data_IF_047798934660
#
_entry.id   IF_047798934660
#
_cell.length_a   1.000
_cell.length_b   1.000
_cell.length_c   1.000
_cell.angle_alpha   90.00
_cell.angle_beta   90.00
_cell.angle_gamma   90.00
#
_symmetry.space_group_name_H-M   'P 1'
#
loop_
_entity.id
_entity.type
_entity.pdbx_description
1 polymer ?
#
# COMPACT_ATOMS: atom_id res chain seq x y z
N UNK A 1 -2.11 49.00 -34.31
CA UNK A 1 -3.11 47.75 -33.64
C UNK A 1 -2.99 46.54 -33.60
N UNK A 2 -0.96 45.67 -33.49
CA UNK A 2 -1.14 44.88 -33.78
C UNK A 2 -0.76 44.45 -31.62
N UNK A 3 -1.20 45.29 -31.04
CA UNK A 3 -0.36 44.80 -29.76
C UNK A 3 -1.65 44.21 -29.02
N UNK A 4 -2.92 44.11 -29.35
CA UNK A 4 -4.25 43.90 -28.50
C UNK A 4 -4.09 42.34 -28.88
N UNK A 5 -4.00 42.18 -30.05
CA UNK A 5 -4.25 40.68 -30.86
C UNK A 5 -3.58 39.70 -29.82
N UNK A 6 -1.96 40.28 -30.01
CA UNK A 6 -1.24 39.11 -29.40
C UNK A 6 -1.62 38.94 -27.88
N UNK A 7 -1.37 39.85 -26.90
CA UNK A 7 -2.17 39.76 -25.41
C UNK A 7 -3.23 39.10 -24.98
N UNK A 8 -4.37 39.02 -26.15
CA UNK A 8 -5.51 38.42 -25.94
C UNK A 8 -4.85 36.90 -26.32
N UNK A 9 -4.47 37.08 -27.24
CA UNK A 9 -4.24 35.53 -27.39
C UNK A 9 -3.00 34.50 -26.41
N UNK A 10 -2.33 35.21 -25.63
CA UNK A 10 -1.55 34.86 -24.38
C UNK A 10 -2.64 34.20 -23.61
N UNK A 11 -3.25 35.71 -22.90
CA UNK A 11 -4.52 35.08 -22.14
C UNK A 11 -5.28 34.44 -22.36
N UNK A 12 -5.88 33.95 -23.41
CA UNK A 12 -7.01 32.86 -23.94
C UNK A 12 -6.02 31.65 -23.53
N UNK A 13 -4.57 31.47 -24.27
CA UNK A 13 -3.92 30.35 -23.92
C UNK A 13 -3.45 30.04 -22.30
N UNK A 14 -3.52 30.97 -21.88
CA UNK A 14 -3.42 30.68 -20.51
C UNK A 14 -4.86 29.85 -19.55
N UNK A 15 -5.89 30.79 -19.72
CA UNK A 15 -6.69 30.21 -19.44
C UNK A 15 -7.49 28.74 -19.70
N UNK A 16 -6.89 28.83 -21.59
CA UNK A 16 -7.49 27.23 -21.48
C UNK A 16 -6.56 26.27 -20.96
N UNK A 17 -5.08 26.69 -21.13
CA UNK A 17 -4.22 25.74 -20.43
C UNK A 17 -4.57 25.18 -18.57
N UNK A 18 -4.96 26.70 -17.87
CA UNK A 18 -5.51 26.28 -16.54
C UNK A 18 -6.70 25.58 -16.53
N UNK A 19 -7.97 25.37 -17.32
CA UNK A 19 -9.45 24.67 -17.30
C UNK A 19 -8.58 23.33 -18.05
N UNK A 20 -7.87 23.15 -18.57
CA UNK A 20 -7.34 21.32 -19.37
C UNK A 20 -6.51 21.36 -18.10
N UNK A 21 -5.82 21.92 -17.54
CA UNK A 21 -5.01 21.63 -15.99
C UNK A 21 -6.27 20.84 -14.84
N UNK A 22 -7.12 22.09 -14.58
CA UNK A 22 -8.13 21.78 -13.55
C UNK A 22 -8.73 20.34 -13.91
N UNK A 23 -9.43 20.15 -15.19
CA UNK A 23 -10.06 18.95 -15.93
C UNK A 23 -9.19 17.85 -15.81
N UNK A 24 -8.02 17.98 -15.84
CA UNK A 24 -7.10 16.76 -15.86
C UNK A 24 -7.32 16.29 -14.26
N UNK A 25 -7.14 17.56 -13.42
CA UNK A 25 -6.82 17.15 -11.80
C UNK A 25 -8.07 16.56 -11.16
N UNK A 26 -9.57 17.00 -11.95
CA UNK A 26 -10.38 16.69 -11.52
C UNK A 26 -11.05 15.36 -11.89
N UNK A 27 -10.35 14.98 -13.18
CA UNK A 27 -10.23 13.85 -14.00
C UNK A 27 -9.82 12.39 -13.36
N UNK A 28 -8.80 13.44 -12.65
CA UNK A 28 -7.64 11.96 -11.38
C UNK A 28 -8.01 12.14 -10.41
N UNK A 29 -8.73 12.40 -9.69
CA UNK A 29 -9.54 12.63 -8.37
C UNK A 29 -10.58 12.14 -8.59
N UNK A 30 -11.09 12.01 -9.31
CA UNK A 30 -12.91 11.09 -9.36
C UNK A 30 -12.69 10.10 -9.96
N UNK A 31 -11.48 9.30 -11.00
CA UNK A 31 -11.11 7.90 -10.88
C UNK A 31 -10.66 7.45 -10.30
N UNK A 32 -9.43 8.20 -9.25
CA UNK A 32 -8.66 7.23 -8.36
C UNK A 32 -7.66 7.34 -8.99
N UNK A 33 -7.47 7.69 -9.99
CA UNK A 33 -5.81 7.43 -10.77
C UNK A 33 -4.76 8.65 -9.51
N UNK A 34 -5.40 9.58 -9.17
CA UNK A 34 -4.25 10.50 -8.11
C UNK A 34 -4.16 9.63 -6.88
N UNK A 35 -4.76 8.25 -6.46
CA UNK A 35 -3.95 7.39 -5.32
C UNK A 35 -3.21 6.54 -5.91
N UNK A 36 -2.27 6.45 -6.79
CA UNK A 36 -1.80 5.32 -7.17
C UNK A 36 -0.33 6.79 -7.84
N UNK A 37 -0.81 7.55 -8.37
CA UNK A 37 0.44 8.70 -8.86
C UNK A 37 1.09 9.62 -7.56
N UNK A 38 -0.11 9.64 -6.17
CA UNK A 38 0.56 10.78 -5.11
C UNK A 38 1.02 9.82 -3.89
N UNK A 39 2.07 10.40 -3.60
CA UNK A 39 2.70 9.50 -2.20
C UNK A 39 1.25 9.37 -1.09
N UNK A 40 1.69 8.43 -0.25
CA UNK A 40 0.63 8.16 0.74
C UNK A 40 0.37 9.17 1.52
N UNK A 41 1.44 10.08 1.78
CA UNK A 41 1.13 11.29 2.62
C UNK A 41 0.33 12.55 2.06
N UNK A 42 0.40 12.57 0.96
CA UNK A 42 -0.26 13.50 0.15
C UNK A 42 -2.02 13.23 0.03
N UNK A 43 -1.98 11.77 -0.15
CA UNK A 43 -3.91 10.85 -0.22
C UNK A 43 -4.46 11.25 1.15
N UNK A 44 -3.91 11.54 2.17
CA UNK A 44 -4.36 10.97 3.16
C UNK A 44 -5.07 9.47 3.98
N UNK A 45 -3.61 8.66 3.13
CA UNK A 45 -4.32 7.13 3.00
C UNK A 45 -3.52 6.61 4.35
N UNK A 46 -2.01 7.29 4.32
CA UNK A 46 -1.58 6.86 5.64
C UNK A 46 -1.86 7.42 6.68
N UNK A 47 -2.87 8.34 6.90
CA UNK A 47 -3.55 8.70 8.26
C UNK A 47 -4.92 7.71 8.53
N UNK A 48 -5.41 7.69 7.46
CA UNK A 48 -6.48 6.42 7.82
C UNK A 48 -6.03 4.80 7.94
N UNK A 49 -4.60 4.54 7.28
CA UNK A 49 -4.02 3.40 7.74
C UNK A 49 -3.87 3.47 9.08
N UNK A 50 -3.53 4.88 9.50
CA UNK A 50 -2.73 4.64 11.17
C UNK A 50 -4.26 4.61 11.97
N UNK A 51 -5.34 5.17 11.37
CA UNK A 51 -6.37 5.40 12.76
C UNK A 51 -6.71 3.35 12.58
N UNK A 52 -6.75 2.88 11.57
CA UNK A 52 -7.19 1.50 11.19
C UNK A 52 -6.51 0.33 11.70
N UNK A 53 -5.23 0.71 11.87
CA UNK A 53 -3.89 -0.23 12.26
C UNK A 53 -3.68 0.44 13.71
N UNK A 54 -4.23 1.01 14.53
CA UNK A 54 -4.41 1.82 15.84
C UNK A 54 -2.94 1.98 15.78
N UNK A 55 -1.89 2.90 15.25
CA UNK A 55 -0.68 3.39 14.80
C UNK A 55 -0.54 3.92 16.18
N UNK A 56 0.38 3.99 16.95
CA UNK A 56 0.95 4.61 18.01
C UNK A 56 2.62 4.86 18.25
N UNK A 57 2.90 6.50 18.80
CA UNK A 57 4.64 5.67 19.45
C UNK A 57 4.90 4.69 19.88
N UNK A 58 5.79 4.50 20.02
CA UNK A 58 6.44 2.98 20.65
C UNK A 58 6.24 1.57 19.91
N UNK A 59 4.97 2.00 18.74
CA UNK A 59 5.00 0.14 18.32
C UNK A 59 6.34 0.04 17.19
N UNK A 60 6.15 -1.33 16.58
CA UNK A 60 6.74 -1.84 15.87
C UNK A 60 5.64 -2.48 15.10
N UNK A 61 6.20 -2.04 13.72
CA UNK A 61 4.88 -2.50 12.73
C UNK A 61 5.77 -3.14 11.49
N UNK A 62 5.32 -3.20 10.60
CA UNK A 62 6.06 -4.02 8.81
C UNK A 62 5.13 -3.22 8.01
N UNK A 63 5.75 -3.04 6.85
CA UNK A 63 5.44 -3.06 5.71
C UNK A 63 5.46 -4.20 4.66
N UNK A 64 5.02 -4.66 4.04
CA UNK A 64 5.38 -5.89 2.95
C UNK A 64 5.39 -5.27 2.21
N UNK A 65 6.45 -5.24 0.73
CA UNK A 65 6.74 -4.90 -0.51
C UNK A 65 6.48 -3.71 -0.44
N UNK A 66 7.43 -2.78 0.00
CA UNK A 66 7.28 -1.54 0.46
C UNK A 66 8.10 -0.63 -0.62
N UNK A 67 7.89 -1.42 -2.40
CA UNK A 67 8.63 -0.49 -3.03
C UNK A 67 9.59 0.55 -2.89
N UNK A 68 9.37 1.81 -2.83
CA UNK A 68 10.54 2.81 -2.51
C UNK A 68 10.24 3.83 -1.27
N UNK A 69 9.53 2.86 -0.43
CA UNK A 69 9.44 3.21 1.16
C UNK A 69 8.65 4.55 1.25
N UNK A 70 7.86 4.84 0.29
CA UNK A 70 7.16 6.18 0.27
C UNK A 70 6.61 6.03 1.62
N UNK A 71 5.50 4.65 1.97
CA UNK A 71 4.41 4.34 3.26
C UNK A 71 5.34 4.16 4.43
N UNK A 72 6.51 3.33 4.25
CA UNK A 72 7.92 3.12 5.08
C UNK A 72 8.10 4.49 6.09
N UNK A 73 7.84 5.77 5.24
CA UNK A 73 8.51 7.16 6.05
C UNK A 73 7.44 7.42 6.91
N UNK A 74 6.33 7.37 6.30
CA UNK A 74 4.85 8.02 6.95
C UNK A 74 4.89 6.71 8.03
N UNK A 75 4.87 5.73 8.33
CA UNK A 75 4.38 4.61 9.38
C UNK A 75 5.86 4.63 10.02
N UNK A 76 7.22 4.96 10.03
CA UNK A 76 8.02 5.59 11.02
C UNK A 76 8.08 6.68 11.31
N UNK A 77 7.23 7.91 10.76
CA UNK A 77 7.39 9.16 11.59
C UNK A 77 6.11 8.69 12.53
N UNK A 78 5.53 8.32 12.66
CA UNK A 78 3.95 7.82 13.60
C UNK A 78 4.45 7.10 14.75
N UNK A 79 5.28 5.91 14.05
CA UNK A 79 5.42 5.22 15.26
C UNK A 79 6.50 5.88 16.13
N UNK A 80 7.16 6.96 15.96
CA UNK A 80 8.52 7.88 16.27
C UNK A 80 9.53 7.17 16.65
N UNK A 81 10.42 7.46 17.30
CA UNK A 81 11.96 7.25 17.69
C UNK A 81 11.95 5.92 18.68
N UNK A 82 11.00 5.86 19.32
CA UNK A 82 10.72 4.87 20.40
C UNK A 82 9.84 3.48 19.59
N UNK A 83 9.93 3.41 18.57
CA UNK A 83 9.26 2.55 18.13
C UNK A 83 10.07 2.24 16.84
N UNK A 84 9.84 0.75 15.81
CA UNK A 84 10.09 0.04 14.62
C UNK A 84 9.20 0.34 13.64
N UNK A 85 10.13 0.13 12.19
CA UNK A 85 9.19 0.16 11.01
C UNK A 85 10.22 -1.12 10.49
N UNK A 86 9.73 -2.33 10.06
CA UNK A 86 10.23 -3.14 9.02
C UNK A 86 10.01 -2.96 7.84
N UNK A 87 10.50 -2.87 6.84
CA UNK A 87 10.23 -2.92 5.59
C UNK A 87 10.95 -3.64 4.71
N UNK A 88 9.71 -4.78 3.93
CA UNK A 88 10.51 -5.75 3.53
C UNK A 88 10.31 -5.25 1.92
N UNK A 89 10.80 -5.59 0.99
CA UNK A 89 11.50 -5.86 -0.64
C UNK A 89 12.37 -6.65 -1.19
N UNK A 90 11.30 -7.37 -2.58
CA UNK A 90 12.44 -8.35 -3.01
C UNK A 90 13.85 -7.64 -3.63
N UNK A 91 12.96 -6.70 -4.47
CA UNK A 91 14.11 -5.82 -5.20
C UNK A 91 15.15 -5.01 -5.13
N UNK A 92 16.62 -5.70 -4.61
CA UNK A 92 17.62 -4.91 -4.20
C UNK A 92 17.87 -3.24 -4.48
N UNK A 93 17.26 -2.90 -5.67
CA UNK A 93 17.35 -1.16 -6.52
C UNK A 93 16.51 -0.73 -5.16
N UNK A 94 15.06 -1.41 -5.09
CA UNK A 94 14.06 -0.64 -4.38
C UNK A 94 14.30 -0.36 -2.88
N UNK A 95 15.04 -1.90 -1.85
CA UNK A 95 15.58 -2.06 -1.07
C UNK A 95 16.43 -0.67 -0.75
N UNK A 96 17.70 -0.39 -1.96
CA UNK A 96 18.28 0.57 -1.55
C UNK A 96 17.56 2.02 -1.25
N UNK A 97 16.78 2.50 -2.37
CA UNK A 97 15.86 3.17 -2.15
C UNK A 97 15.16 3.49 -0.75
N UNK A 98 14.71 2.87 -0.41
CA UNK A 98 14.35 2.70 1.35
C UNK A 98 14.69 3.23 1.80
N UNK A 99 16.31 2.42 2.18
CA UNK A 99 17.14 2.58 3.29
C UNK A 99 17.47 4.77 2.47
N UNK A 100 17.89 4.90 1.29
CA UNK A 100 18.24 6.29 1.16
C UNK A 100 16.93 7.12 1.00
N UNK A 101 15.86 7.00 1.59
CA UNK A 101 14.87 7.83 1.40
C UNK A 101 14.31 7.74 3.28
N UNK A 102 14.52 6.75 3.58
CA UNK A 102 14.85 6.92 5.55
C UNK A 102 15.97 7.28 5.88
N UNK A 103 17.11 7.18 5.24
CA UNK A 103 18.27 8.35 5.42
C UNK A 103 17.90 9.86 5.47
N UNK A 104 17.25 10.15 4.54
CA UNK A 104 17.00 11.72 4.00
C UNK A 104 16.29 11.69 5.04
N UNK A 105 15.28 11.52 5.13
CA UNK A 105 14.21 11.65 5.81
C UNK A 105 14.83 11.73 7.56
N UNK A 106 15.98 11.21 7.95
CA UNK A 106 16.44 11.55 9.31
C UNK A 106 16.24 10.41 9.95
N UNK A 107 15.11 9.40 9.72
CA UNK A 107 14.38 8.35 10.56
C UNK A 107 15.27 7.34 10.48
N UNK A 108 16.26 6.88 11.91
CA UNK A 108 16.93 5.90 12.45
C UNK A 108 15.54 4.79 12.54
N UNK A 109 14.85 4.49 13.13
CA UNK A 109 13.59 3.42 13.21
C UNK A 109 12.96 2.62 12.14
N UNK A 110 13.75 2.18 10.56
CA UNK A 110 13.72 1.65 9.55
C UNK A 110 14.70 0.64 9.92
N UNK A 111 14.23 -0.84 9.82
CA UNK A 111 15.09 -1.45 9.56
C UNK A 111 14.62 -2.49 7.56
N UNK A 112 15.84 -2.16 7.04
CA UNK A 112 15.04 -2.93 5.71
C UNK A 112 15.40 -4.44 5.88
N UNK A 113 14.35 -4.78 5.24
CA UNK A 113 14.44 -6.60 4.94
C UNK A 113 14.25 -6.96 3.69
N UNK A 114 14.96 -8.03 3.26
CA UNK A 114 15.10 -8.82 2.39
C UNK A 114 13.60 -10.09 2.15
N UNK A 115 12.54 -9.51 1.36
CA UNK A 115 11.41 -10.34 1.41
C UNK A 115 11.83 -11.97 0.26
N UNK A 116 11.11 -12.88 0.45
CA UNK A 116 11.48 -14.14 0.13
C UNK A 116 9.57 -14.54 -1.01
N UNK A 117 9.76 -15.03 -1.71
CA UNK A 117 8.65 -15.11 -2.55
C UNK A 117 7.41 -15.93 -1.89
N UNK A 118 7.67 -16.97 -0.97
CA UNK A 118 7.01 -17.75 0.23
C UNK A 118 7.23 -17.32 1.88
N UNK A 119 8.04 -16.44 1.87
CA UNK A 119 8.11 -15.54 3.37
C UNK A 119 8.36 -14.23 3.53
N UNK A 120 7.69 -13.38 4.89
CA UNK A 120 7.85 -12.20 4.73
C UNK A 120 8.98 -12.03 5.74
N UNK A 121 10.22 -12.83 5.87
CA UNK A 121 11.69 -13.13 6.62
C UNK A 121 11.46 -11.97 7.79
N UNK A 122 10.15 -11.89 8.29
CA UNK A 122 10.17 -10.90 9.38
C UNK A 122 10.59 -12.11 10.92
N UNK A 123 10.51 -11.43 11.91
CA UNK A 123 10.80 -12.19 13.31
C UNK A 123 9.47 -12.16 13.48
N UNK A 124 9.35 -13.76 14.64
CA UNK A 124 8.00 -14.08 14.66
C UNK A 124 7.14 -12.88 16.05
N UNK A 125 6.26 -12.79 15.95
CA UNK A 125 5.73 -11.94 16.90
C UNK A 125 5.99 -10.52 16.76
N UNK A 126 6.76 -9.75 16.23
CA UNK A 126 7.49 -8.83 16.22
C UNK A 126 6.48 -7.47 15.94
N UNK A 127 5.01 -7.77 15.50
CA UNK A 127 4.52 -6.47 15.01
C UNK A 127 3.27 -6.46 15.22
N UNK A 128 2.96 -5.37 16.15
CA UNK A 128 1.50 -4.94 16.46
C UNK A 128 1.05 -4.53 15.01
N UNK A 129 1.23 -4.71 14.03
CA UNK A 129 0.48 -3.88 12.69
C UNK A 129 1.43 -4.44 11.64
N UNK A 130 0.76 -5.28 10.59
CA UNK A 130 1.40 -5.39 9.17
C UNK A 130 0.67 -4.09 8.52
N UNK A 131 0.96 -3.69 6.92
CA UNK A 131 0.21 -3.69 6.12
C UNK A 131 0.92 -4.03 4.72
N UNK A 132 0.29 -4.62 3.73
CA UNK A 132 0.11 -4.47 2.46
C UNK A 132 -0.35 -3.96 1.60
N UNK A 133 0.36 -3.18 0.26
CA UNK A 133 -0.03 -2.43 0.00
C UNK A 133 -0.34 -2.78 -1.44
N UNK A 134 -0.98 -3.10 -2.41
CA UNK A 134 -0.22 -3.78 -3.83
C UNK A 134 0.39 -4.56 -3.83
N UNK A 135 0.20 -5.50 -3.38
CA UNK A 135 1.19 -7.00 -2.91
C UNK A 135 0.68 -8.19 -3.02
N UNK A 136 -0.16 -8.42 -2.35
CA UNK A 136 -0.39 -9.97 -2.62
C UNK A 136 -1.23 -10.51 -3.50
N UNK A 137 -2.04 -9.53 -4.27
CA UNK A 137 -1.94 -10.55 -5.84
C UNK A 137 -0.64 -10.74 -6.84
N UNK A 138 0.67 -10.33 -6.24
CA UNK A 138 1.89 -11.00 -6.76
C UNK A 138 2.37 -12.29 -5.93
N UNK A 139 1.97 -12.69 -4.77
CA UNK A 139 2.17 -13.64 -3.89
C UNK A 139 1.84 -15.03 -5.35
N UNK A 140 2.53 -15.80 -5.20
CA UNK A 140 2.31 -17.50 -5.64
C UNK A 140 1.77 -18.36 -5.03
N UNK A 141 3.08 -18.64 -3.83
CA UNK A 141 2.69 -19.25 -2.49
C UNK A 141 2.00 -18.66 -1.69
N UNK A 142 1.04 -18.64 -1.23
CA UNK A 142 -0.04 -17.59 -1.08
C UNK A 142 -0.45 -18.35 0.70
N UNK A 143 -0.33 -19.69 0.35
CA UNK A 143 -0.68 -20.83 1.85
C UNK A 143 0.49 -20.20 2.83
N UNK A 144 1.74 -20.49 2.15
CA UNK A 144 3.20 -20.57 3.21
C UNK A 144 3.59 -18.72 3.40
N UNK A 145 2.88 -18.10 2.58
CA UNK A 145 3.04 -16.79 2.87
C UNK A 145 2.60 -16.16 4.00
N UNK A 146 1.11 -16.72 3.55
CA UNK A 146 0.10 -16.09 4.81
C UNK A 146 0.49 -16.45 6.20
N UNK A 147 0.77 -18.38 5.85
CA UNK A 147 1.02 -18.42 7.68
C UNK A 147 2.47 -17.48 7.92
N UNK A 148 3.87 -17.61 7.06
CA UNK A 148 4.34 -16.53 7.38
C UNK A 148 3.91 -15.27 8.33
N UNK A 149 3.20 -14.79 7.59
CA UNK A 149 2.66 -13.32 7.98
C UNK A 149 2.22 -13.71 9.37
N UNK A 150 1.10 -14.97 9.59
CA UNK A 150 0.50 -14.94 10.66
C UNK A 150 1.33 -14.95 11.77
N UNK A 151 2.57 -15.69 11.72
CA UNK A 151 3.72 -15.57 12.57
C UNK A 151 4.23 -14.30 13.24
N UNK A 152 4.24 -13.34 12.04
CA UNK A 152 5.22 -12.47 12.15
C UNK A 152 4.43 -10.96 12.96
N UNK A 153 2.86 -11.20 12.39
CA UNK A 153 2.00 -10.96 13.26
C UNK A 153 1.84 -10.94 14.72
N UNK A 154 2.20 -9.94 16.00
CA UNK A 154 1.92 -10.25 17.22
C UNK A 154 0.58 -10.50 17.25
N UNK A 155 0.16 -11.83 18.71
CA UNK A 155 -0.92 -12.26 19.28
C UNK A 155 -2.03 -10.63 19.58
N UNK A 156 -3.09 -10.57 18.81
CA UNK A 156 -4.43 -9.50 18.69
C UNK A 156 -3.65 -8.42 17.92
N UNK A 157 -2.97 -8.67 17.08
CA UNK A 157 -2.37 -7.50 16.36
C UNK A 157 -3.18 -7.48 15.35
N UNK A 158 -2.42 -6.35 14.02
CA UNK A 158 -3.46 -6.13 12.78
C UNK A 158 -3.04 -6.14 11.61
N UNK A 159 -4.20 -6.95 10.52
CA UNK A 159 -2.59 -6.77 9.13
C UNK A 159 -4.00 -5.97 8.36
N UNK A 160 -3.36 -5.09 7.30
CA UNK A 160 -4.49 -4.64 6.69
C UNK A 160 -3.65 -4.71 5.25
N UNK A 161 -4.63 -5.33 4.32
CA UNK A 161 -4.06 -6.13 2.80
C UNK A 161 -4.82 -4.43 2.16
N UNK A 162 -4.47 -4.16 1.40
CA UNK A 162 -5.24 -3.26 0.14
C UNK A 162 -4.49 -3.50 -0.99
N UNK A 163 -5.73 -4.31 -1.83
CA UNK A 163 -5.60 -4.85 -3.05
C UNK A 163 -6.63 -4.07 -3.94
N UNK A 164 -6.99 -5.07 -5.64
CA UNK A 164 -7.45 -4.62 -6.07
C UNK A 164 -8.09 -6.15 -6.55
N UNK A 165 -9.67 -6.03 -6.92
CA UNK A 165 -9.91 -7.40 -7.83
C UNK A 165 -9.63 -7.29 -9.12
N UNK A 166 -9.49 -8.80 -9.97
CA UNK A 166 -9.45 -8.30 -11.32
C UNK A 166 -10.28 -8.00 -11.77
N UNK A 167 -10.26 -7.63 -13.24
CA UNK A 167 -10.91 -6.83 -14.20
C UNK A 167 -11.21 -5.88 -13.54
N UNK A 168 -10.57 -4.94 -12.37
CA UNK A 168 -10.14 -3.91 -12.23
C UNK A 168 -9.62 -2.69 -13.56
N UNK A 169 -10.12 -1.57 -13.65
CA UNK A 169 -9.17 -0.74 -14.93
C UNK A 169 -7.60 -0.38 -14.09
N UNK A 170 -7.39 -1.20 -13.44
CA UNK A 170 -6.27 -0.34 -13.06
C UNK A 170 -4.85 -0.91 -13.24
N UNK A 171 -4.64 -1.39 -14.86
CA UNK A 171 -3.69 -1.86 -15.29
C UNK A 171 -3.05 -1.22 -16.27
N UNK A 172 -3.46 0.05 -16.07
CA UNK A 172 -2.69 1.03 -16.86
C UNK A 172 -1.08 0.86 -16.20
N UNK A 173 -0.02 0.35 -16.16
CA UNK A 173 0.97 0.18 -15.38
C UNK A 173 1.96 -0.83 -15.20
N UNK A 174 1.28 -2.07 -15.43
CA UNK A 174 1.98 -3.39 -14.32
C UNK A 174 1.65 -4.02 -15.75
N UNK A 175 2.91 -4.26 -16.32
CA UNK A 175 3.32 -4.74 -17.99
C UNK A 175 2.93 -6.01 -18.07
N UNK A 176 2.00 -6.65 -17.39
CA UNK A 176 1.62 -8.28 -17.85
C UNK A 176 0.45 -7.98 -17.99
N UNK A 177 -0.28 -8.68 -19.21
CA UNK A 177 -1.27 -8.96 -20.17
C UNK A 177 -2.48 -9.18 -19.25
N UNK A 178 -3.77 -8.46 -19.89
CA UNK A 178 -5.11 -8.25 -19.22
C UNK A 178 -5.55 -9.41 -19.81
N UNK A 179 -5.72 -10.11 -18.56
CA UNK A 179 -7.25 -11.91 -19.03
C UNK A 179 -8.06 -11.65 -17.58
N UNK A 180 -9.33 -10.68 -18.24
CA UNK A 180 -10.17 -10.40 -17.41
C UNK A 180 -10.87 -12.08 -16.81
N UNK A 181 -10.01 -12.52 -15.94
CA UNK A 181 -10.94 -13.80 -15.49
C UNK A 181 -10.17 -15.18 -15.63
N UNK A 182 -8.92 -15.03 -16.35
CA UNK A 182 -8.58 -16.30 -16.41
C UNK A 182 -7.84 -16.82 -15.36
N UNK A 183 -7.12 -17.99 -15.45
CA UNK A 183 -5.52 -17.92 -14.49
C UNK A 183 -4.74 -17.31 -14.92
N UNK A 184 -3.98 -16.06 -14.18
CA UNK A 184 -3.74 -15.06 -14.41
C UNK A 184 -4.31 -14.05 -14.52
N UNK A 185 -5.19 -13.70 -13.92
CA UNK A 185 -5.81 -12.51 -14.02
C UNK A 185 -5.14 -11.49 -13.00
N UNK A 186 -4.58 -10.44 -13.25
CA UNK A 186 -3.97 -9.66 -12.38
C UNK A 186 -4.98 -8.81 -10.96
N UNK A 187 -4.94 -9.22 -10.21
CA UNK A 187 -5.60 -8.92 -9.04
C UNK A 187 -5.95 -9.89 -8.40
N UNK A 188 -6.31 -10.24 -6.77
CA UNK A 188 -7.47 -11.22 -5.99
C UNK A 188 -8.25 -10.44 -5.52
N UNK A 189 -9.53 -11.81 -5.50
CA UNK A 189 -10.58 -11.78 -5.07
C UNK A 189 -10.71 -11.54 -3.64
N UNK A 190 -11.75 -10.18 -3.17
CA UNK A 190 -11.67 -10.11 -1.97
C UNK A 190 -11.87 -11.17 -0.70
N UNK A 191 -12.88 -12.35 -1.49
CA UNK A 191 -13.26 -13.05 -0.89
C UNK A 191 -12.02 -14.18 -0.85
N UNK A 192 -11.34 -14.06 -1.81
CA UNK A 192 -10.72 -15.35 -1.58
C UNK A 192 -9.25 -15.20 -1.07
N UNK A 193 -8.79 -13.66 -0.48
CA UNK A 193 -7.99 -13.36 0.39
C UNK A 193 -8.48 -13.38 2.08
N UNK A 194 -9.94 -12.95 1.71
CA UNK A 194 -10.52 -13.34 3.14
C UNK A 194 -10.68 -14.71 3.27
N UNK A 195 -10.72 -15.79 2.57
CA UNK A 195 -10.58 -17.21 2.75
C UNK A 195 -9.23 -17.69 3.48
N UNK A 196 -8.22 -17.30 2.30
CA UNK A 196 -6.85 -17.63 2.79
C UNK A 196 -6.31 -16.78 3.87
N UNK A 197 -6.49 -15.94 4.63
CA UNK A 197 -6.22 -15.45 5.54
C UNK A 197 -6.80 -16.19 6.68
N UNK A 198 -8.23 -16.39 6.61
CA UNK A 198 -8.88 -17.16 7.76
C UNK A 198 -7.96 -18.47 7.67
N UNK A 199 -7.35 -18.91 6.96
CA UNK A 199 -7.22 -20.83 6.80
C UNK A 199 -5.85 -20.50 8.25
N UNK A 200 -5.05 -19.59 7.57
CA UNK A 200 -4.00 -19.09 8.73
C UNK A 200 -3.82 -18.35 10.09
N UNK A 201 -5.47 -17.87 10.60
CA UNK A 201 -5.91 -17.79 11.73
C UNK A 201 -5.91 -16.35 11.93
N UNK A 202 -6.43 -15.37 10.96
CA UNK A 202 -6.49 -14.07 10.57
C UNK A 202 -8.22 -14.10 11.09
N UNK A 203 -8.66 -13.23 11.64
CA UNK A 203 -10.21 -12.71 11.43
C UNK A 203 -10.28 -11.44 11.11
N UNK A 204 -11.34 -11.52 10.42
CA UNK A 204 -12.13 -10.24 9.67
C UNK A 204 -12.48 -9.05 10.34
N UNK A 205 -11.79 -7.95 10.63
CA UNK A 205 -12.63 -7.21 11.45
C UNK A 205 -12.76 -5.83 10.81
N UNK A 206 -12.69 -5.63 9.64
CA UNK A 206 -13.33 -4.63 8.69
C UNK A 206 -12.80 -5.06 7.14
N UNK A 207 -14.14 -4.61 6.99
CA UNK A 207 -13.80 -4.88 5.36
C UNK A 207 -14.63 -3.08 4.43
N UNK A 208 -13.38 -2.82 3.68
CA UNK A 208 -13.66 -1.40 3.38
C UNK A 208 -13.65 -2.03 1.57
N UNK A 209 -14.84 -1.89 1.19
CA UNK A 209 -14.94 -2.38 -0.31
C UNK A 209 -14.29 -0.81 -1.56
N UNK A 210 -14.39 0.34 -1.15
CA UNK A 210 -13.59 1.49 -2.14
C UNK A 210 -12.73 2.00 -0.96
N UNK A 211 -11.41 1.26 -0.78
CA UNK A 211 -10.41 2.04 -0.16
C UNK A 211 -9.79 3.64 -0.96
N UNK A 212 -10.03 3.55 -2.59
CA UNK A 212 -9.33 4.42 -3.45
C UNK A 212 -8.68 3.74 -4.42
N UNK A 213 -8.74 4.72 -5.54
CA UNK A 213 -8.25 3.80 -6.26
C UNK A 213 -8.66 2.74 -6.97
N UNK A 214 -9.93 2.36 -7.03
CA UNK A 214 -10.48 1.08 -7.69
C UNK A 214 -9.75 -0.42 -6.59
N UNK A 215 -9.43 -0.20 -5.30
CA UNK A 215 -8.87 -0.60 -4.39
C UNK A 215 -9.64 -1.33 -3.31
N UNK A 216 -9.61 -2.52 -2.79
CA UNK A 216 -10.39 -2.60 -1.16
C UNK A 216 -9.34 -2.89 -0.69
N UNK A 217 -9.78 -2.74 1.37
CA UNK A 217 -8.96 -2.38 1.64
C UNK A 217 -9.59 -3.94 2.84
N UNK A 218 -8.78 -5.01 3.20
CA UNK A 218 -9.05 -5.87 4.28
C UNK A 218 -8.58 -5.91 5.65
N UNK A 219 -9.33 -5.48 6.76
CA UNK A 219 -8.61 -5.32 8.21
C UNK A 219 -8.71 -6.68 8.99
N UNK A 220 -7.95 -7.28 9.55
CA UNK A 220 -8.08 -8.88 9.96
C UNK A 220 -7.02 -8.33 11.28
N UNK A 221 -7.46 -9.28 12.45
CA UNK A 221 -6.67 -9.39 13.52
C UNK A 221 -6.50 -10.62 13.63
N UNK A 222 -5.27 -10.63 14.34
CA UNK A 222 -4.76 -12.45 14.52
C UNK A 222 -5.58 -12.80 15.78
N UNK A 223 -6.27 -14.16 15.76
CA UNK A 223 -7.31 -15.08 16.53
C UNK A 223 -5.99 -14.91 17.81
N UNK A 224 -6.98 -15.04 19.16
CA UNK A 224 -6.33 -16.00 20.11
C UNK A 224 -5.44 -16.90 19.61
N UNK A 225 -4.07 -17.13 20.44
CA UNK A 225 -3.78 -18.20 20.25
C UNK A 225 -4.30 -19.34 20.94
N UNK A 226 -4.59 -20.20 20.65
CA UNK A 226 -5.12 -21.80 20.85
C UNK A 226 -6.40 -22.25 20.10
N UNK A 227 -7.30 -21.35 19.03
CA UNK A 227 -8.45 -21.97 18.21
C UNK A 227 -7.45 -22.72 17.04
N UNK A 228 -6.91 -24.00 17.70
CA UNK A 228 -6.72 -25.14 15.95
C UNK A 228 -7.88 -26.02 15.99
#
# INVERSE_FOLDING_TARGET
MAGGKRATRIIIGLALGTALAASVAVWAFTTGFAYYVLPPGLSGEGERLAALLELRPGLTVAEIGAGRGALTVDLARRVGPGGRVYSTELDPDRRAAIERRADGARLRNVTVVKAAEAATNLPDACCAAVVMRNVYHHVDERSAFTASLRRAVADGGLLAVIDFEPGALHHVGCGRGVDAGGPGAHGVWRRDLVAEAARAGFVVQREIPRWGGGMYLVLFRTGPAGTR
#
